data_IF_087440652530
#
_entry.id   IF_087440652530
#
_cell.length_a   1.000
_cell.length_b   1.000
_cell.length_c   1.000
_cell.angle_alpha   90.00
_cell.angle_beta   90.00
_cell.angle_gamma   90.00
#
_symmetry.space_group_name_H-M   'P 1'
#
loop_
_entity.id
_entity.type
_entity.pdbx_description
1 polymer ?
#
# COMPACT_ATOMS: atom_id res chain seq x y z
N UNK A 1 29.02 -13.35 12.99
CA UNK A 1 28.36 -13.67 13.86
C UNK A 1 27.23 -13.50 13.16
N UNK A 2 26.40 -14.31 13.35
CA UNK A 2 25.39 -14.40 12.71
C UNK A 2 24.16 -13.61 13.76
N UNK A 3 24.45 -13.23 14.73
CA UNK A 3 24.07 -12.91 16.03
C UNK A 3 22.73 -11.11 15.62
N UNK A 4 23.25 -10.81 14.34
CA UNK A 4 22.56 -9.70 13.83
C UNK A 4 22.00 -10.17 12.51
N UNK A 5 22.04 -11.13 11.82
CA UNK A 5 21.70 -11.90 10.72
C UNK A 5 20.33 -12.52 11.10
N UNK A 6 18.98 -12.54 10.34
CA UNK A 6 17.96 -13.58 10.83
C UNK A 6 18.23 -14.49 10.53
N UNK A 7 17.55 -15.69 11.09
CA UNK A 7 17.77 -16.86 11.32
C UNK A 7 16.93 -17.70 9.99
N UNK A 8 16.14 -16.71 9.21
CA UNK A 8 14.90 -17.43 8.32
C UNK A 8 14.69 -16.33 7.30
N UNK A 9 14.84 -16.64 5.71
CA UNK A 9 15.00 -15.40 5.62
C UNK A 9 13.26 -15.31 5.20
N UNK A 10 12.19 -16.07 5.73
CA UNK A 10 11.18 -15.58 5.20
C UNK A 10 11.11 -14.59 6.53
N UNK A 11 11.89 -14.66 7.49
CA UNK A 11 11.37 -14.00 8.81
C UNK A 11 11.86 -12.27 8.38
N UNK A 12 12.37 -12.46 7.51
CA UNK A 12 13.28 -10.84 6.91
C UNK A 12 12.33 -10.21 5.86
N UNK A 13 11.53 -11.12 5.13
CA UNK A 13 10.79 -10.73 4.22
C UNK A 13 9.62 -10.34 5.01
N UNK A 14 9.21 -11.30 6.10
CA UNK A 14 7.62 -10.63 6.56
C UNK A 14 7.73 -9.30 7.39
N UNK A 15 9.05 -9.56 7.79
CA UNK A 15 9.42 -7.84 8.15
C UNK A 15 9.37 -6.43 7.46
N UNK A 16 9.85 -6.90 6.55
CA UNK A 16 10.52 -5.84 5.99
C UNK A 16 8.68 -5.33 4.99
N UNK A 17 7.97 -6.78 4.18
CA UNK A 17 6.48 -6.52 3.93
C UNK A 17 5.81 -5.32 5.09
N UNK A 18 6.15 -6.31 6.30
CA UNK A 18 5.22 -5.61 7.20
C UNK A 18 5.32 -4.11 7.51
N UNK A 19 6.64 -3.91 7.43
CA UNK A 19 6.85 -2.18 7.23
C UNK A 19 6.34 -1.61 6.23
N UNK A 20 6.68 -2.01 4.83
CA UNK A 20 6.15 -1.48 3.95
C UNK A 20 5.01 -1.28 3.96
N UNK A 21 3.89 -2.20 4.48
CA UNK A 21 2.37 -2.19 4.16
C UNK A 21 2.14 -1.51 5.59
N UNK A 22 2.90 -0.63 6.45
CA UNK A 22 2.15 -0.01 7.72
C UNK A 22 2.69 1.46 7.33
N UNK A 23 3.65 1.70 6.18
CA UNK A 23 4.00 2.92 5.92
C UNK A 23 2.86 3.30 5.29
N UNK A 24 2.24 2.85 4.42
CA UNK A 24 1.03 3.06 3.40
C UNK A 24 -0.03 3.59 4.18
N UNK A 25 -0.61 4.25 3.58
CA UNK A 25 -2.16 5.38 3.73
C UNK A 25 -2.93 4.15 3.78
N UNK A 26 -3.00 3.83 2.28
CA UNK A 26 -3.80 2.91 2.07
C UNK A 26 -3.62 1.66 1.01
N UNK A 27 -4.10 0.79 0.77
CA UNK A 27 -3.67 -0.38 -0.44
C UNK A 27 -5.13 -0.36 -1.56
N UNK A 28 -4.37 -0.91 -2.48
CA UNK A 28 -5.42 -0.72 -3.78
C UNK A 28 -5.01 -2.14 -4.18
N UNK A 29 -5.99 -2.56 -4.62
CA UNK A 29 -5.89 -3.96 -5.40
C UNK A 29 -6.61 -4.08 -6.95
N UNK A 30 -6.47 -5.54 -6.99
CA UNK A 30 -6.99 -5.75 -8.35
C UNK A 30 -8.58 -5.92 -8.30
N UNK A 31 -9.43 -6.19 -9.25
CA UNK A 31 -10.68 -6.73 -8.65
C UNK A 31 -11.08 -7.73 -7.61
N UNK A 32 -10.08 -8.85 -7.53
CA UNK A 32 -10.55 -10.17 -6.52
C UNK A 32 -9.40 -10.27 -5.35
N UNK A 33 -8.99 -8.58 -5.09
CA UNK A 33 -7.46 -9.10 -4.91
C UNK A 33 -6.76 -10.11 -4.48
N UNK A 34 -6.47 -10.59 -5.51
CA UNK A 34 -5.53 -12.15 -5.69
C UNK A 34 -4.67 -11.88 -6.29
N UNK A 35 -4.41 -10.96 -7.56
CA UNK A 35 -2.90 -10.83 -8.28
C UNK A 35 -1.89 -9.95 -7.92
N UNK A 36 -2.71 -8.84 -7.07
CA UNK A 36 -1.65 -7.72 -6.53
C UNK A 36 -2.26 -6.58 -5.89
N UNK A 37 -1.39 -5.81 -5.38
CA UNK A 37 -1.54 -5.04 -4.02
C UNK A 37 -0.64 -3.87 -4.07
N UNK A 38 -1.12 -2.70 -4.27
CA UNK A 38 -0.08 -1.41 -4.11
C UNK A 38 -0.42 -0.70 -3.21
N UNK A 39 0.38 -0.02 -2.03
CA UNK A 39 0.10 0.57 -1.06
C UNK A 39 0.30 1.85 -1.74
N UNK A 40 -0.10 3.35 -1.10
CA UNK A 40 -0.06 4.61 -1.37
C UNK A 40 0.18 5.09 -0.22
N UNK A 41 1.45 6.38 -0.07
CA UNK A 41 1.89 6.90 1.12
C UNK A 41 1.92 8.80 0.54
N UNK A 42 1.74 9.74 1.14
CA UNK A 42 1.39 10.87 1.12
C UNK A 42 1.53 11.39 2.59
N UNK A 43 2.74 12.38 2.35
CA UNK A 43 2.64 13.69 3.82
C UNK A 43 3.05 14.89 3.14
N UNK A 44 1.87 15.58 2.99
CA UNK A 44 2.19 16.98 1.97
C UNK A 44 3.08 17.82 3.26
N UNK A 45 3.48 17.62 4.12
CA UNK A 45 4.45 18.44 4.69
C UNK A 45 5.48 18.11 4.66
N UNK A 46 6.24 16.76 3.92
CA UNK A 46 7.27 16.77 3.85
C UNK A 46 7.58 16.16 2.35
N UNK A 47 6.38 15.73 1.49
CA UNK A 47 6.38 15.49 -0.10
C UNK A 47 6.32 16.10 -0.80
N UNK A 48 6.25 15.94 -2.12
CA UNK A 48 5.74 16.49 -3.14
C UNK A 48 4.74 15.93 -3.94
N UNK A 49 4.85 14.92 -3.71
CA UNK A 49 3.47 14.07 -4.06
C UNK A 49 3.59 12.70 -3.72
N UNK A 50 2.80 12.19 -4.08
CA UNK A 50 1.89 10.62 -3.46
C UNK A 50 3.29 9.93 -3.83
N UNK A 51 3.89 8.59 -2.90
CA UNK A 51 4.77 7.53 -3.32
C UNK A 51 4.00 6.61 -3.24
N UNK A 52 4.66 4.97 -4.29
CA UNK A 52 4.38 3.91 -3.82
C UNK A 52 5.56 3.17 -2.78
N UNK A 53 3.90 2.99 -1.65
CA UNK A 53 5.04 2.69 -0.52
C UNK A 53 5.37 0.73 -0.25
N UNK A 54 4.49 -0.11 -1.11
CA UNK A 54 4.30 -1.12 -1.14
C UNK A 54 3.85 -1.85 -2.50
N UNK A 55 4.36 -2.60 -3.51
CA UNK A 55 4.76 -3.35 -4.24
C UNK A 55 4.12 -5.11 -3.63
N UNK A 56 2.74 -5.34 -3.99
CA UNK A 56 3.03 -7.11 -4.11
C UNK A 56 2.21 -7.80 -5.01
N UNK A 57 2.54 -8.89 -5.24
CA UNK A 57 1.99 -9.71 -6.21
C UNK A 57 2.13 -11.26 -5.86
N UNK A 58 1.75 -12.22 -6.37
CA UNK A 58 1.94 -13.57 -6.34
C UNK A 58 1.85 -14.34 -5.06
N UNK A 59 2.32 -14.74 -5.33
CA UNK A 59 3.20 -15.57 -3.43
C UNK A 59 3.22 -14.49 -2.86
N UNK A 60 3.54 -13.53 -2.82
CA UNK A 60 3.19 -12.14 -1.59
C UNK A 60 2.15 -12.49 -0.96
N UNK A 61 1.08 -12.46 -1.51
CA UNK A 61 -0.15 -11.85 -1.51
C UNK A 61 -1.18 -12.86 -0.27
N UNK A 62 -1.12 -13.88 -0.12
CA UNK A 62 -1.42 -13.93 1.26
C UNK A 62 -1.10 -13.30 2.12
N UNK A 63 0.17 -13.20 2.63
CA UNK A 63 0.92 -12.52 3.86
C UNK A 63 0.39 -11.09 3.61
N UNK A 64 0.56 -10.68 2.53
CA UNK A 64 0.33 -9.13 2.71
C UNK A 64 -1.33 -8.76 2.95
N UNK A 65 -2.05 -9.77 2.50
CA UNK A 65 -3.45 -9.68 2.60
C UNK A 65 -3.83 -9.38 4.61
N UNK A 66 -2.99 -11.00 4.97
CA UNK A 66 -3.09 -10.99 6.56
C UNK A 66 -2.39 -9.91 7.72
N UNK A 67 -1.19 -9.66 6.79
CA UNK A 67 -0.90 -7.94 7.39
C UNK A 67 -1.84 -7.09 7.92
N UNK A 68 -2.06 -7.21 6.03
CA UNK A 68 -2.85 -5.54 6.02
C UNK A 68 -4.32 -5.43 7.06
N UNK A 69 -4.80 -6.67 6.68
CA UNK A 69 -5.71 -7.20 8.02
C UNK A 69 -5.82 -6.71 9.27
N UNK A 70 -4.36 -7.37 10.07
CA UNK A 70 -3.69 -6.85 11.38
C UNK A 70 -3.58 -5.49 11.45
N UNK A 71 -3.01 -5.02 10.58
CA UNK A 71 -2.82 -3.45 10.98
C UNK A 71 -4.21 -2.42 10.81
N UNK A 72 -5.50 -3.06 10.25
CA UNK A 72 -6.62 -2.56 10.07
C UNK A 72 -6.29 -1.53 8.86
N UNK A 73 -5.59 -1.68 7.85
CA UNK A 73 -5.52 -1.25 6.83
C UNK A 73 -6.84 -0.75 5.87
N UNK A 74 -6.62 0.08 5.05
CA UNK A 74 -8.06 0.60 4.46
C UNK A 74 -7.79 0.26 2.92
N UNK A 75 -8.30 -0.59 2.28
CA UNK A 75 -8.03 -1.33 1.09
C UNK A 75 -8.92 -1.10 0.30
N UNK A 76 -8.99 -0.36 -0.61
CA UNK A 76 -9.75 -0.28 -1.66
C UNK A 76 -9.37 -1.01 -3.21
N UNK A 77 -10.96 -1.01 -4.28
CA UNK A 77 -10.78 -2.38 -5.14
C UNK A 77 -10.44 -1.31 -6.25
N UNK A 78 -9.30 -1.11 -7.03
CA UNK A 78 -9.12 -0.35 -8.21
C UNK A 78 -8.19 -0.89 -8.92
N UNK A 79 -9.25 -1.90 -10.24
CA UNK A 79 -8.11 -2.64 -11.06
C UNK A 79 -7.35 -1.83 -12.25
N UNK A 80 -8.01 -0.39 -12.73
CA UNK A 80 -6.87 -0.40 -13.47
C UNK A 80 -6.22 0.46 -12.83
N UNK A 81 -6.26 1.36 -11.55
CA UNK A 81 -5.10 2.10 -11.06
C UNK A 81 -3.78 1.44 -10.50
N UNK A 82 -4.63 0.41 -10.09
CA UNK A 82 -3.91 -0.58 -9.55
C UNK A 82 -2.93 -0.91 -10.32
N UNK A 83 -3.41 -1.70 -11.64
CA UNK A 83 -2.68 -2.27 -12.98
C UNK A 83 -1.58 -1.18 -13.21
N UNK A 84 -1.96 0.34 -12.72
CA UNK A 84 -0.68 0.95 -13.66
C UNK A 84 0.39 1.38 -12.82
N UNK A 85 -0.11 1.36 -11.36
CA UNK A 85 0.31 1.50 -10.85
C UNK A 85 1.79 0.19 -10.70
N UNK A 86 1.17 -1.26 -10.67
CA UNK A 86 2.09 -2.02 -10.42
C UNK A 86 2.85 -2.33 -11.83
N UNK A 87 2.08 -1.29 -12.66
CA UNK A 87 3.21 -2.31 -14.10
C UNK A 87 4.08 -0.92 -14.30
N UNK A 88 4.26 0.36 -13.55
CA UNK A 88 5.07 1.41 -14.02
C UNK A 88 5.72 2.07 -12.78
N UNK A 89 5.41 1.85 -11.99
CA UNK A 89 6.50 2.07 -10.44
C UNK A 89 7.11 1.38 -9.67
N UNK A 90 8.16 1.41 -8.73
CA UNK A 90 8.87 0.43 -8.35
C UNK A 90 8.89 1.32 -6.60
N UNK A 91 8.63 0.38 -6.13
CA UNK A 91 8.40 0.68 -4.39
C UNK A 91 9.15 2.07 -4.13
N UNK A 92 8.45 3.24 -3.69
CA UNK A 92 9.82 4.21 -3.41
C UNK A 92 9.57 5.11 -4.02
N UNK A 93 9.03 4.70 -5.40
CA UNK A 93 8.82 6.27 -6.58
C UNK A 93 7.78 6.84 -5.99
N UNK A 94 8.07 7.95 -6.66
CA UNK A 94 6.80 9.24 -6.39
C UNK A 94 6.00 9.07 -7.44
N UNK A 95 4.75 9.11 -7.54
CA UNK A 95 3.84 9.56 -9.02
C UNK A 95 4.39 10.44 -9.41
N UNK A 96 4.08 10.00 -10.93
CA UNK A 96 4.27 10.76 -11.89
C UNK A 96 2.89 12.00 -12.46
N UNK A 97 2.89 12.97 -12.20
CA UNK A 97 1.51 14.16 -12.68
C UNK A 97 0.33 13.73 -12.79
N UNK A 98 0.82 12.64 -14.15
CA UNK A 98 -0.54 11.88 -14.92
C UNK A 98 -1.25 11.47 -13.96
N UNK A 99 -0.94 10.53 -12.65
CA UNK A 99 -1.21 9.70 -11.60
C UNK A 99 -2.08 10.39 -10.66
N UNK A 100 -1.79 12.02 -10.56
CA UNK A 100 -2.23 12.83 -9.23
C UNK A 100 -3.51 12.82 -8.99
N UNK A 101 -4.11 12.81 -10.17
CA UNK A 101 -5.43 12.97 -10.28
C UNK A 101 -6.29 11.67 -9.28
N UNK A 102 -6.10 10.58 -10.20
CA UNK A 102 -6.58 9.14 -9.34
C UNK A 102 -5.90 8.91 -8.22
N UNK A 103 -4.83 9.41 -7.77
CA UNK A 103 -4.54 9.58 -6.27
C UNK A 103 -5.48 10.45 -5.58
N UNK A 104 -5.37 11.91 -5.82
CA UNK A 104 -6.26 12.70 -5.08
C UNK A 104 -7.44 12.01 -4.81
N UNK A 105 -8.14 11.81 -6.07
CA UNK A 105 -9.23 11.77 -5.74
C UNK A 105 -9.80 9.94 -4.39
N UNK A 106 -8.77 9.15 -4.44
CA UNK A 106 -8.21 7.95 -2.96
C UNK A 106 -7.74 8.82 -2.23
N UNK A 107 -7.28 9.69 -1.93
CA UNK A 107 -6.81 10.31 -1.06
C UNK A 107 -7.92 11.17 -0.30
N UNK A 108 -9.09 11.76 -0.83
CA UNK A 108 -10.39 12.48 -0.68
C UNK A 108 -10.54 11.33 -0.19
N UNK A 109 -11.42 10.17 -0.55
CA UNK A 109 -12.33 9.62 0.18
C UNK A 109 -11.54 9.16 1.28
N UNK A 110 -10.43 8.21 1.46
CA UNK A 110 -9.62 8.31 2.85
C UNK A 110 -9.72 9.45 3.57
N UNK A 111 -9.80 10.28 3.24
CA UNK A 111 -10.08 11.50 4.71
C UNK A 111 -11.19 11.37 5.00
N UNK A 112 -11.94 11.33 4.02
CA UNK A 112 -13.48 11.52 4.17
C UNK A 112 -13.81 10.15 5.25
N UNK A 113 -13.14 9.01 4.79
CA UNK A 113 -13.96 7.84 5.66
C UNK A 113 -12.84 8.20 7.00
N UNK A 114 -11.80 8.69 7.30
CA UNK A 114 -11.57 8.58 8.20
C UNK A 114 -12.18 9.26 9.87
N UNK A 115 -12.64 10.53 9.07
CA UNK A 115 -13.37 11.33 9.83
C UNK A 115 -15.07 11.36 10.05
N UNK A 116 -15.09 10.47 8.94
CA UNK A 116 -17.18 10.60 8.58
C UNK A 116 -17.31 9.13 9.50
N UNK A 117 -16.81 8.07 9.20
CA UNK A 117 -17.12 6.97 9.35
C UNK A 117 -17.91 6.83 10.29
N UNK A 118 -17.23 7.16 11.10
CA UNK A 118 -17.67 6.93 12.70
C UNK A 118 -18.11 7.35 12.96
N UNK A 119 -18.57 7.86 13.22
CA UNK A 119 -19.86 8.20 13.87
C UNK A 119 -20.84 7.84 12.95
N UNK A 120 -20.86 7.23 12.56
CA UNK A 120 -22.19 6.93 12.39
C UNK A 120 -22.26 6.17 12.43
N UNK A 121 -21.66 5.71 12.87
CA UNK A 121 -21.61 5.01 12.75
C UNK A 121 -22.95 5.42 13.39
#
# INVERSE_FOLDING_TARGET
>A
MSLFLPKNPLEVSERVLREKIQSADFLLSDEKCSHRLVGLRYDPSRMKGPEVAVVCARHEMALAKQIALSLGKKMYVRPEFSAVLFREYYCGERLAPKDYAAAAELYALFYRNREGTFPRA
#
